data_IF_777509078561
#
_entry.id   IF_777509078561
#
_cell.length_a   1.000
_cell.length_b   1.000
_cell.length_c   1.000
_cell.angle_alpha   90.00
_cell.angle_beta   90.00
_cell.angle_gamma   90.00
#
_symmetry.space_group_name_H-M   'P 1'
#
loop_
_entity.id
_entity.type
_entity.pdbx_description
1 polymer ?
#
# COMPACT_ATOMS: atom_id res chain seq x y z
N UNK A 1 39.73 -12.40 -51.36
CA UNK A 1 38.39 -11.95 -50.78
C UNK A 1 37.40 -13.40 -50.28
N UNK A 2 37.73 -12.66 -49.36
CA UNK A 2 36.49 -12.80 -48.17
C UNK A 2 35.83 -14.08 -47.68
N UNK A 3 35.42 -14.93 -46.91
CA UNK A 3 35.42 -13.74 -45.24
C UNK A 3 35.33 -15.74 -44.08
N UNK A 4 35.68 -15.61 -43.42
CA UNK A 4 35.54 -16.22 -41.89
C UNK A 4 33.63 -16.57 -41.82
N UNK A 5 33.65 -17.61 -40.73
CA UNK A 5 33.79 -18.21 -39.97
C UNK A 5 33.65 -19.17 -39.25
N UNK A 6 34.38 -19.24 -37.86
CA UNK A 6 33.97 -20.27 -36.93
C UNK A 6 32.76 -20.84 -36.23
N UNK A 7 32.77 -21.95 -36.18
CA UNK A 7 31.29 -22.68 -35.10
C UNK A 7 31.98 -23.52 -33.96
N UNK A 8 31.73 -23.16 -32.84
CA UNK A 8 32.55 -23.48 -31.40
C UNK A 8 31.08 -24.97 -30.67
N UNK A 9 32.03 -25.73 -30.33
CA UNK A 9 31.53 -26.81 -29.35
C UNK A 9 30.28 -26.44 -27.96
N UNK A 10 29.20 -26.69 -27.46
CA UNK A 10 28.17 -26.74 -26.54
C UNK A 10 29.32 -26.85 -24.59
N UNK A 11 28.76 -26.06 -24.15
CA UNK A 11 28.45 -26.48 -22.82
C UNK A 11 29.24 -26.61 -21.94
N UNK A 12 29.45 -26.06 -20.48
CA UNK A 12 28.83 -26.13 -19.29
C UNK A 12 29.16 -25.26 -18.52
N UNK A 13 28.77 -24.11 -18.17
CA UNK A 13 28.84 -22.84 -17.50
C UNK A 13 27.79 -23.18 -15.72
N UNK A 14 29.00 -22.90 -14.86
CA UNK A 14 27.46 -23.54 -13.54
C UNK A 14 26.70 -22.35 -13.30
N UNK A 15 25.62 -23.52 -13.21
CA UNK A 15 24.39 -21.99 -12.22
C UNK A 15 24.50 -21.56 -11.52
N UNK A 16 24.48 -19.73 -11.08
CA UNK A 16 24.37 -19.72 -9.87
C UNK A 16 23.10 -20.67 -9.00
N UNK A 17 23.76 -21.33 -7.40
CA UNK A 17 22.96 -21.39 -6.86
C UNK A 17 22.08 -20.55 -6.15
N UNK A 18 20.79 -20.49 -6.51
CA UNK A 18 19.62 -19.48 -5.33
C UNK A 18 19.81 -20.36 -4.50
N UNK A 19 20.50 -19.17 -3.26
CA UNK A 19 20.64 -19.36 -1.71
C UNK A 19 19.02 -18.84 -1.12
N UNK A 20 18.72 -20.06 -0.70
CA UNK A 20 17.10 -20.09 -0.25
C UNK A 20 17.33 -18.95 1.03
N UNK A 21 16.40 -17.68 1.67
CA UNK A 21 16.60 -17.06 2.33
C UNK A 21 16.54 -17.65 3.62
N UNK A 22 17.83 -17.51 4.42
CA UNK A 22 17.41 -17.90 5.78
C UNK A 22 16.72 -17.63 6.32
N UNK A 23 16.32 -17.91 7.28
CA UNK A 23 15.29 -17.43 8.38
C UNK A 23 15.81 -16.30 8.81
N UNK A 24 16.05 -14.95 8.89
CA UNK A 24 17.01 -14.30 10.19
C UNK A 24 15.93 -14.25 10.87
N UNK A 25 16.93 -14.73 12.20
CA UNK A 25 16.28 -14.00 13.36
C UNK A 25 16.41 -13.01 13.90
N UNK A 26 15.58 -12.22 13.73
CA UNK A 26 15.99 -10.99 14.65
C UNK A 26 15.83 -10.91 15.87
N UNK A 27 17.40 -10.48 16.00
CA UNK A 27 17.68 -9.73 17.13
C UNK A 27 17.14 -8.67 17.50
N UNK A 28 16.45 -8.67 18.96
CA UNK A 28 15.16 -7.59 19.57
C UNK A 28 15.73 -7.38 20.63
N UNK A 29 16.68 -5.57 21.13
CA UNK A 29 16.98 -5.22 21.87
C UNK A 29 15.73 -5.12 22.92
N UNK A 30 15.69 -5.73 24.14
CA UNK A 30 14.81 -6.18 25.47
C UNK A 30 15.63 -4.52 26.20
N UNK A 31 14.69 -3.74 26.65
CA UNK A 31 15.38 -2.74 28.28
C UNK A 31 15.29 -3.44 28.99
N UNK A 32 16.03 -3.19 30.51
CA UNK A 32 16.23 -3.35 31.40
C UNK A 32 14.85 -3.37 32.24
N UNK A 33 13.30 -3.10 31.49
CA UNK A 33 12.16 -3.08 32.13
C UNK A 33 11.23 -4.28 30.81
N UNK A 34 12.12 -4.95 30.19
CA UNK A 34 11.49 -6.20 29.22
C UNK A 34 10.43 -5.40 28.21
N UNK A 35 10.90 -3.80 27.67
CA UNK A 35 10.00 -3.49 26.67
C UNK A 35 11.07 -3.77 25.28
N UNK A 36 10.21 -4.13 24.24
CA UNK A 36 10.68 -4.35 23.00
C UNK A 36 10.34 -3.12 22.19
N UNK A 37 11.53 -1.95 21.92
CA UNK A 37 10.97 -0.99 20.91
C UNK A 37 11.47 -1.25 19.75
N UNK A 38 10.74 -1.95 18.95
CA UNK A 38 10.47 -1.86 17.52
C UNK A 38 10.35 -0.69 16.25
N UNK A 39 11.01 -0.23 15.81
CA UNK A 39 10.61 0.74 14.57
C UNK A 39 11.24 0.16 13.29
N UNK A 40 10.82 -0.24 12.36
CA UNK A 40 11.02 -0.29 11.36
C UNK A 40 10.58 0.76 10.13
N UNK A 41 11.43 1.24 9.27
CA UNK A 41 11.58 2.73 8.94
C UNK A 41 11.04 2.58 7.40
N UNK A 42 10.59 1.11 6.93
CA UNK A 42 9.69 0.94 6.06
C UNK A 42 8.03 0.38 6.80
N UNK A 43 7.51 0.42 7.79
CA UNK A 43 6.43 0.13 8.21
C UNK A 43 5.06 0.58 7.68
N UNK A 44 5.73 2.72 8.14
CA UNK A 44 4.08 3.60 7.07
C UNK A 44 4.23 2.90 5.97
N UNK A 45 5.28 2.76 5.29
CA UNK A 45 5.22 2.60 3.82
C UNK A 45 4.53 1.74 2.95
N UNK A 46 4.81 0.55 3.72
CA UNK A 46 4.22 -0.72 3.67
C UNK A 46 2.62 -0.66 3.85
N UNK A 47 2.22 0.03 4.89
CA UNK A 47 0.99 -0.05 5.50
C UNK A 47 -0.33 0.78 4.15
N UNK A 48 0.85 1.78 4.37
CA UNK A 48 0.25 2.82 3.46
C UNK A 48 -0.39 2.41 1.96
N UNK A 49 0.63 1.61 1.66
CA UNK A 49 0.57 0.46 0.11
C UNK A 49 -0.57 -0.59 0.42
N UNK A 50 -0.65 -1.17 1.48
CA UNK A 50 -1.58 -1.99 1.93
C UNK A 50 -3.13 -1.48 1.85
N UNK A 51 -3.30 -0.50 2.57
CA UNK A 51 -4.16 0.87 2.25
C UNK A 51 -5.00 0.56 1.06
N UNK A 52 -3.66 1.20 0.01
CA UNK A 52 -4.10 1.67 -1.63
C UNK A 52 -4.29 0.37 -2.21
N UNK A 53 -4.20 -0.94 -1.74
CA UNK A 53 -4.50 -2.12 -2.27
C UNK A 53 -5.93 -2.31 -2.20
N UNK A 54 -6.06 -2.35 -0.62
CA UNK A 54 -7.46 -2.43 -0.07
C UNK A 54 -8.44 -1.39 -0.95
N UNK A 55 -8.45 -0.02 -1.35
CA UNK A 55 -8.89 1.18 -1.78
C UNK A 55 -9.54 0.05 -3.30
N UNK A 56 -8.15 0.22 -4.13
CA UNK A 56 -9.00 -0.49 -5.29
C UNK A 56 -9.45 -1.92 -5.64
N UNK A 57 -9.23 -3.02 -4.55
CA UNK A 57 -9.91 -3.80 -4.21
C UNK A 57 -11.68 -3.72 -3.28
N UNK A 58 -12.06 -2.67 -3.48
CA UNK A 58 -12.61 -2.48 -2.56
C UNK A 58 -13.22 -2.41 -1.22
N UNK A 59 -12.25 -3.26 -0.64
CA UNK A 59 -12.04 -3.91 1.28
C UNK A 59 -12.10 -2.41 1.73
N UNK A 60 -13.24 -2.70 2.92
CA UNK A 60 -13.05 -2.06 3.76
C UNK A 60 -13.49 -0.42 3.71
N UNK A 61 -13.90 -0.12 2.43
CA UNK A 61 -14.17 1.34 2.12
C UNK A 61 -15.54 1.70 2.43
N UNK A 62 -15.76 2.64 3.40
CA UNK A 62 -16.72 2.94 4.06
C UNK A 62 -16.99 4.09 3.36
N UNK A 63 -16.68 4.91 2.33
CA UNK A 63 -16.96 6.70 2.12
C UNK A 63 -16.89 5.58 0.07
N UNK A 64 -18.15 6.49 -0.41
CA UNK A 64 -18.12 6.71 -1.80
C UNK A 64 -17.99 8.44 -2.29
N UNK A 65 -17.09 8.45 -3.11
CA UNK A 65 -17.15 9.64 -3.70
C UNK A 65 -17.46 9.75 -4.90
N UNK A 66 -19.03 10.79 -5.30
CA UNK A 66 -18.66 11.15 -6.67
C UNK A 66 -18.19 11.87 -7.44
N UNK A 67 -17.96 12.31 -8.32
CA UNK A 67 -16.91 13.03 -9.09
C UNK A 67 -17.31 13.40 -10.18
N UNK A 68 -18.23 14.16 -10.84
CA UNK A 68 -18.22 14.75 -12.42
C UNK A 68 -18.51 13.22 -12.73
N UNK A 69 -19.66 12.59 -12.10
CA UNK A 69 -20.48 11.49 -12.27
C UNK A 69 -19.89 10.13 -11.98
N UNK A 70 -18.49 10.08 -12.13
CA UNK A 70 -17.53 9.24 -11.72
C UNK A 70 -17.77 8.73 -10.10
N UNK A 71 -17.30 7.59 -9.70
CA UNK A 71 -17.69 6.77 -8.27
C UNK A 71 -16.15 6.42 -8.05
N UNK A 72 -15.92 6.87 -7.25
CA UNK A 72 -14.36 6.57 -6.21
C UNK A 72 -14.74 5.66 -4.76
N UNK A 73 -14.37 4.77 -4.60
CA UNK A 73 -14.43 3.73 -2.71
C UNK A 73 -13.22 4.17 -2.30
N UNK A 74 -13.42 4.93 -1.15
CA UNK A 74 -12.09 5.17 -0.49
C UNK A 74 -12.72 5.14 1.30
N UNK A 75 -11.36 5.14 1.81
CA UNK A 75 -11.91 4.93 3.65
C UNK A 75 -11.77 6.36 4.16
N UNK A 76 -12.88 6.54 5.05
CA UNK A 76 -12.70 7.79 5.64
C UNK A 76 -12.06 8.46 6.54
N UNK A 77 -11.00 7.27 7.33
CA UNK A 77 -10.19 7.66 8.39
C UNK A 77 -8.65 7.84 7.71
N UNK A 78 -8.96 7.59 6.36
CA UNK A 78 -7.54 7.66 5.25
C UNK A 78 -7.58 9.42 4.57
N UNK A 79 -9.01 9.95 4.54
CA UNK A 79 -9.52 11.17 3.95
C UNK A 79 -9.47 12.36 4.92
N UNK A 80 -9.91 11.70 6.49
CA UNK A 80 -10.12 12.53 7.36
C UNK A 80 -8.32 13.04 8.06
N UNK A 81 -7.83 11.97 8.43
CA UNK A 81 -6.19 12.18 8.31
C UNK A 81 -5.64 13.27 7.74
N UNK A 82 -5.86 13.14 6.24
CA UNK A 82 -4.88 14.07 5.75
C UNK A 82 -6.13 15.22 4.72
N UNK A 83 -6.75 16.09 5.22
CA UNK A 83 -7.91 17.00 4.83
C UNK A 83 -8.99 17.25 6.10
N UNK A 84 -8.90 18.40 6.51
CA UNK A 84 -9.85 19.05 7.56
C UNK A 84 -11.09 18.88 7.34
N UNK A 85 -11.12 19.25 5.97
CA UNK A 85 -12.49 19.03 5.26
C UNK A 85 -13.26 18.06 5.18
N UNK A 86 -12.44 16.83 5.06
CA UNK A 86 -12.90 15.52 5.16
C UNK A 86 -13.59 15.09 6.69
N UNK A 87 -12.25 16.04 7.31
CA UNK A 87 -12.21 15.24 8.90
C UNK A 87 -14.17 16.33 9.42
N UNK A 88 -14.22 17.45 9.24
CA UNK A 88 -15.40 18.04 9.48
C UNK A 88 -16.34 17.58 8.67
N UNK A 89 -16.39 17.10 7.69
CA UNK A 89 -17.44 16.84 6.91
C UNK A 89 -18.10 15.23 7.67
N UNK A 90 -16.95 14.42 8.02
CA UNK A 90 -17.51 13.55 8.29
C UNK A 90 -18.13 12.89 10.30
N UNK A 91 -17.67 14.33 10.63
CA UNK A 91 -17.39 14.82 12.19
C UNK A 91 -19.14 15.31 12.26
N UNK A 92 -19.11 16.23 11.34
CA UNK A 92 -20.82 17.25 11.66
C UNK A 92 -21.66 16.73 10.93
N UNK A 93 -22.02 15.68 9.61
CA UNK A 93 -22.92 15.41 9.19
C UNK A 93 -23.55 13.46 9.75
N UNK A 94 -22.99 13.02 10.90
CA UNK A 94 -22.87 11.83 11.70
C UNK A 94 -22.61 10.92 10.81
N UNK A 95 -21.88 11.07 9.86
CA UNK A 95 -21.36 10.02 8.61
C UNK A 95 -20.53 9.06 9.05
N UNK A 96 -20.60 8.73 10.48
CA UNK A 96 -19.34 7.83 11.33
C UNK A 96 -20.66 6.62 11.24
N UNK A 97 -21.66 7.07 10.90
CA UNK A 97 -22.75 5.32 11.62
C UNK A 97 -22.89 5.24 10.48
N UNK A 98 -23.41 5.76 9.00
CA UNK A 98 -23.52 5.19 7.63
C UNK A 98 -22.67 4.44 6.85
N UNK A 99 -22.91 3.45 6.60
CA UNK A 99 -21.91 2.67 6.64
C UNK A 99 -21.41 2.59 4.49
N UNK A 100 -22.60 3.46 4.09
CA UNK A 100 -22.05 4.29 2.39
C UNK A 100 -22.56 5.45 2.47
N UNK A 101 -21.32 6.41 2.85
CA UNK A 101 -21.40 8.21 2.73
C UNK A 101 -21.64 8.28 1.63
N UNK A 102 -22.43 8.68 0.59
CA UNK A 102 -22.02 9.56 -0.61
C UNK A 102 -21.54 10.44 -0.88
N UNK A 103 -20.62 11.27 -1.65
CA UNK A 103 -20.03 12.41 -1.37
C UNK A 103 -19.94 13.41 -2.66
N UNK A 104 -20.53 14.34 -3.09
CA UNK A 104 -20.71 14.63 -4.80
C UNK A 104 -19.61 15.70 -4.88
N UNK A 105 -18.88 15.94 -5.67
CA UNK A 105 -17.64 17.26 -5.59
C UNK A 105 -17.79 17.46 -7.01
N UNK A 106 -18.28 17.30 -7.43
CA UNK A 106 -18.80 17.79 -8.85
C UNK A 106 -19.16 19.24 -9.07
N UNK A 107 -19.08 19.90 -8.20
CA UNK A 107 -19.18 21.82 -8.06
C UNK A 107 -20.08 22.45 -8.97
N UNK A 108 -20.81 21.83 -9.33
CA UNK A 108 -22.07 22.37 -9.39
C UNK A 108 -23.53 23.24 -8.78
N UNK A 109 -22.85 24.39 -8.13
CA UNK A 109 -23.76 25.12 -7.53
C UNK A 109 -25.51 25.03 -8.61
#
# INVERSE_FOLDING_TARGET
>A
DEINNSTSLPATSPKPVKKKPIAKHELVFVDSKGLVKQSSPKHCQSVLNQLNQQRLSSQFCDVTLLIEGEVYKAHKSILAANSEYFRELFIEKGAVSSHEAVVDLSGNV
#
